data_IF_446804001757
#
_entry.id   IF_446804001757
#
_cell.length_a   1.000
_cell.length_b   1.000
_cell.length_c   1.000
_cell.angle_alpha   90.00
_cell.angle_beta   90.00
_cell.angle_gamma   90.00
#
_symmetry.space_group_name_H-M   'P 1'
#
loop_
_entity.id
_entity.type
_entity.pdbx_description
1 polymer ?
2 non-polymer ?
3 water ?
#
# COMPACT_ATOMS: atom_id res chain seq x y z
N UNK A 2 2.35 20.22 9.59
CA UNK A 2 2.64 20.59 8.22
C UNK A 2 2.81 19.35 7.34
N UNK A 3 1.94 19.23 6.33
CA UNK A 3 2.00 18.09 5.42
C UNK A 3 3.32 18.06 4.67
N UNK A 4 3.79 19.24 4.27
CA UNK A 4 5.07 19.38 3.59
C UNK A 4 6.21 18.73 4.36
N UNK A 5 6.26 18.99 5.67
CA UNK A 5 7.30 18.43 6.53
C UNK A 5 7.14 16.91 6.64
N UNK A 6 5.92 16.44 6.74
CA UNK A 6 5.66 15.02 6.83
C UNK A 6 6.09 14.33 5.58
N UNK A 7 5.80 14.94 4.45
CA UNK A 7 6.19 14.38 3.17
C UNK A 7 7.68 14.40 3.00
N UNK A 8 8.36 15.34 3.63
CA UNK A 8 9.77 15.44 3.50
C UNK A 8 10.46 14.35 4.30
N UNK A 9 9.95 14.08 5.47
CA UNK A 9 10.44 13.02 6.35
C UNK A 9 10.20 11.65 5.71
N UNK A 10 9.04 11.48 5.09
CA UNK A 10 8.71 10.23 4.43
C UNK A 10 9.66 9.93 3.28
N UNK A 11 10.05 10.98 2.54
CA UNK A 11 10.97 10.82 1.44
C UNK A 11 12.34 10.40 1.95
N UNK A 12 12.78 11.03 3.02
CA UNK A 12 14.06 10.71 3.64
C UNK A 12 14.08 9.29 4.19
N UNK A 13 13.00 8.93 4.89
CA UNK A 13 12.87 7.61 5.48
C UNK A 13 12.85 6.53 4.42
N UNK A 14 12.19 6.82 3.30
CA UNK A 14 12.16 5.89 2.17
C UNK A 14 13.58 5.67 1.64
N UNK A 15 14.33 6.73 1.54
CA UNK A 15 15.71 6.64 1.14
C UNK A 15 16.52 5.85 2.12
N UNK A 16 16.27 5.98 3.42
CA UNK A 16 16.93 5.19 4.44
C UNK A 16 16.61 3.73 4.29
N UNK A 17 15.38 3.44 3.96
CA UNK A 17 14.97 2.09 3.66
C UNK A 17 15.70 1.55 2.40
N UNK A 18 15.78 2.34 1.32
CA UNK A 18 16.44 1.84 0.13
C UNK A 18 17.90 1.67 0.39
N UNK A 19 18.45 2.46 1.26
CA UNK A 19 19.87 2.42 1.57
C UNK A 19 20.21 1.15 2.36
N UNK A 20 19.32 0.78 3.28
CA UNK A 20 19.50 -0.45 4.05
C UNK A 20 19.46 -1.68 3.16
N UNK A 21 18.46 -1.76 2.29
CA UNK A 21 18.34 -2.87 1.36
C UNK A 21 19.55 -2.93 0.42
N UNK A 22 20.01 -1.77 -0.01
CA UNK A 22 21.17 -1.68 -0.88
C UNK A 22 22.42 -2.14 -0.15
N UNK A 23 22.55 -1.70 1.10
CA UNK A 23 23.70 -2.08 1.93
C UNK A 23 23.73 -3.59 2.17
N UNK A 24 22.56 -4.16 2.39
CA UNK A 24 22.37 -5.57 2.61
C UNK A 24 22.84 -6.38 1.42
N UNK A 25 22.59 -5.83 0.25
CA UNK A 25 22.94 -6.49 -1.00
C UNK A 25 24.45 -6.47 -1.21
N UNK A 26 25.05 -5.33 -1.01
CA UNK A 26 26.46 -5.15 -1.16
C UNK A 26 27.24 -6.00 -0.18
N UNK A 27 26.80 -6.02 1.06
CA UNK A 27 27.47 -6.74 2.11
C UNK A 27 27.45 -8.22 1.90
N UNK A 28 26.34 -8.73 1.38
CA UNK A 28 26.09 -10.14 1.20
C UNK A 28 26.62 -10.96 2.34
N UNK A 29 26.20 -10.62 3.53
CA UNK A 29 26.74 -11.19 4.72
C UNK A 29 25.73 -12.09 5.34
N UNK A 30 26.22 -13.22 5.81
CA UNK A 30 25.37 -14.24 6.36
C UNK A 30 24.66 -13.82 7.63
N UNK A 31 23.37 -14.14 7.71
CA UNK A 31 22.59 -13.80 8.90
C UNK A 31 22.53 -12.30 9.18
N UNK A 32 22.40 -11.49 8.14
CA UNK A 32 22.47 -10.04 8.31
C UNK A 32 21.19 -9.27 8.00
N UNK A 33 20.17 -9.95 7.48
CA UNK A 33 18.95 -9.23 7.06
C UNK A 33 18.22 -8.54 8.20
N UNK A 34 18.12 -9.21 9.32
CA UNK A 34 17.42 -8.66 10.45
C UNK A 34 18.09 -7.32 10.84
N UNK A 35 19.40 -7.23 10.77
CA UNK A 35 20.14 -6.00 11.06
C UNK A 35 19.71 -4.90 10.12
N UNK A 36 19.80 -5.18 8.82
CA UNK A 36 19.46 -4.17 7.82
C UNK A 36 17.98 -3.78 7.84
N UNK A 37 17.11 -4.75 8.09
CA UNK A 37 15.70 -4.47 8.31
C UNK A 37 15.56 -3.51 9.49
N UNK A 38 16.22 -3.86 10.59
CA UNK A 38 16.18 -3.04 11.81
C UNK A 38 16.81 -1.68 11.57
N UNK A 39 17.94 -1.65 10.88
CA UNK A 39 18.68 -0.41 10.67
C UNK A 39 17.91 0.56 9.80
N UNK A 40 17.31 0.03 8.73
CA UNK A 40 16.52 0.86 7.84
C UNK A 40 15.36 1.52 8.55
N UNK A 41 14.64 0.75 9.37
CA UNK A 41 13.54 1.31 10.15
C UNK A 41 14.01 2.29 11.22
N UNK A 42 15.16 2.01 11.83
CA UNK A 42 15.75 2.91 12.81
C UNK A 42 16.07 4.27 12.22
N UNK A 43 16.86 4.27 11.15
CA UNK A 43 17.24 5.50 10.47
C UNK A 43 16.00 6.25 9.96
N UNK A 44 15.01 5.49 9.49
CA UNK A 44 13.80 6.09 8.95
C UNK A 44 12.97 6.80 10.02
N UNK A 45 12.74 6.10 11.13
CA UNK A 45 11.94 6.65 12.23
C UNK A 45 12.56 7.93 12.77
N UNK A 46 13.88 8.01 12.77
CA UNK A 46 14.60 9.14 13.27
C UNK A 46 14.38 10.39 12.47
N UNK A 47 13.87 10.24 11.27
CA UNK A 47 13.61 11.39 10.41
C UNK A 47 12.45 12.22 10.92
N UNK A 48 11.57 11.58 11.70
CA UNK A 48 10.33 12.18 12.11
C UNK A 48 9.19 11.24 11.78
N UNK A 49 7.95 11.61 12.17
CA UNK A 49 6.76 10.80 11.95
C UNK A 49 6.55 10.36 10.51
N UNK A 50 6.91 11.22 9.55
CA UNK A 50 6.77 10.88 8.15
C UNK A 50 7.69 9.73 7.79
N UNK A 51 8.87 9.70 8.42
CA UNK A 51 9.84 8.66 8.18
C UNK A 51 9.42 7.32 8.77
N UNK A 52 8.94 7.35 10.02
CA UNK A 52 8.47 6.14 10.69
C UNK A 52 7.34 5.54 9.88
N UNK A 53 6.48 6.41 9.38
CA UNK A 53 5.32 5.99 8.59
C UNK A 53 5.75 5.34 7.28
N UNK A 54 6.69 5.97 6.58
CA UNK A 54 7.20 5.44 5.32
C UNK A 54 7.83 4.06 5.54
N UNK A 55 8.57 3.94 6.63
CA UNK A 55 9.26 2.68 6.95
C UNK A 55 8.27 1.58 7.28
N UNK A 56 7.14 1.94 7.85
CA UNK A 56 6.13 0.96 8.17
C UNK A 56 5.43 0.49 6.90
N UNK A 57 5.08 1.44 6.05
CA UNK A 57 4.43 1.14 4.78
C UNK A 57 5.31 0.21 3.94
N UNK A 58 6.61 0.48 3.91
CA UNK A 58 7.54 -0.32 3.13
C UNK A 58 7.72 -1.70 3.77
N UNK A 59 7.85 -1.73 5.10
CA UNK A 59 8.01 -3.00 5.81
C UNK A 59 6.78 -3.90 5.62
N UNK A 60 5.59 -3.30 5.71
CA UNK A 60 4.34 -4.04 5.59
C UNK A 60 4.09 -4.51 4.17
N UNK A 61 4.47 -3.68 3.20
CA UNK A 61 4.36 -4.06 1.80
C UNK A 61 5.26 -5.26 1.52
N UNK A 62 6.45 -5.26 2.11
CA UNK A 62 7.40 -6.35 1.93
C UNK A 62 6.82 -7.65 2.48
N UNK A 63 6.26 -7.58 3.68
CA UNK A 63 5.65 -8.75 4.30
C UNK A 63 4.52 -9.29 3.43
N UNK A 64 3.75 -8.39 2.85
CA UNK A 64 2.63 -8.76 1.99
C UNK A 64 3.07 -9.57 0.78
N UNK A 65 4.16 -9.13 0.15
CA UNK A 65 4.68 -9.80 -1.04
C UNK A 65 5.28 -11.16 -0.69
N UNK A 66 5.88 -11.26 0.49
CA UNK A 66 6.39 -12.54 0.98
C UNK A 66 5.27 -13.56 1.04
N UNK A 67 4.13 -13.15 1.59
CA UNK A 67 3.00 -14.05 1.81
C UNK A 67 2.35 -14.53 0.51
N UNK A 68 2.20 -13.63 -0.46
CA UNK A 68 1.64 -13.98 -1.76
C UNK A 68 2.50 -15.02 -2.46
N UNK A 69 3.79 -14.92 -2.27
CA UNK A 69 4.72 -15.78 -2.95
C UNK A 69 5.26 -16.73 -1.92
N UNK A 70 6.52 -17.11 -2.03
CA UNK A 70 7.14 -17.92 -1.02
C UNK A 70 7.79 -17.24 0.18
N UNK A 71 8.66 -16.26 -0.04
CA UNK A 71 9.45 -15.63 1.04
C UNK A 71 9.02 -15.76 2.52
N UNK A 72 7.86 -16.35 2.74
CA UNK A 72 7.15 -16.37 4.01
C UNK A 72 7.85 -16.96 5.20
N UNK A 75 11.44 -16.20 7.25
CA UNK A 75 10.13 -16.01 7.87
C UNK A 75 9.74 -14.53 8.13
N UNK A 76 8.46 -14.23 7.93
CA UNK A 76 7.91 -12.87 7.95
C UNK A 76 7.84 -12.24 9.34
N UNK A 77 7.31 -13.01 10.29
CA UNK A 77 7.17 -12.54 11.67
C UNK A 77 8.50 -12.06 12.23
N UNK A 78 9.55 -12.83 11.94
CA UNK A 78 10.90 -12.51 12.41
C UNK A 78 11.43 -11.24 11.76
N UNK A 79 11.11 -11.04 10.48
CA UNK A 79 11.49 -9.80 9.80
C UNK A 79 10.77 -8.61 10.41
N UNK A 80 9.46 -8.77 10.61
CA UNK A 80 8.65 -7.69 11.17
C UNK A 80 9.07 -7.34 12.59
N UNK A 81 9.53 -8.34 13.35
CA UNK A 81 10.01 -8.08 14.70
C UNK A 81 11.22 -7.16 14.66
N UNK A 82 12.12 -7.41 13.72
CA UNK A 82 13.29 -6.58 13.54
C UNK A 82 12.90 -5.18 13.07
N UNK A 83 12.00 -5.11 12.10
CA UNK A 83 11.49 -3.85 11.59
C UNK A 83 10.93 -2.96 12.69
N UNK A 84 10.08 -3.53 13.52
CA UNK A 84 9.42 -2.80 14.58
C UNK A 84 10.44 -2.41 15.64
N UNK A 85 11.34 -3.32 15.95
CA UNK A 85 12.41 -3.09 16.90
C UNK A 85 13.19 -1.83 16.54
N UNK A 86 13.67 -1.76 15.31
CA UNK A 86 14.42 -0.60 14.85
C UNK A 86 13.55 0.64 14.78
N UNK A 87 12.30 0.47 14.35
CA UNK A 87 11.39 1.61 14.19
C UNK A 87 11.03 2.25 15.53
N UNK A 88 11.04 1.46 16.58
CA UNK A 88 10.70 1.96 17.92
C UNK A 88 11.88 2.74 18.52
N UNK A 89 13.04 2.66 17.88
CA UNK A 89 14.20 3.40 18.33
C UNK A 89 15.23 2.55 19.04
N UNK A 90 14.97 1.24 19.12
CA UNK A 90 15.91 0.32 19.76
C UNK A 90 17.09 0.01 18.84
N UNK A 91 18.20 -0.37 19.45
CA UNK A 91 19.47 -0.55 18.75
C UNK A 91 19.43 -1.64 17.67
N UNK A 92 19.63 -1.25 16.41
CA UNK A 92 19.71 -2.21 15.29
C UNK A 92 20.84 -3.23 15.49
N UNK A 93 21.89 -2.83 16.21
CA UNK A 93 23.03 -3.71 16.45
C UNK A 93 22.72 -4.94 17.29
N UNK A 94 21.51 -4.98 17.83
CA UNK A 94 21.00 -6.16 18.54
C UNK A 94 20.97 -7.35 17.59
N UNK A 95 20.87 -7.09 16.30
CA UNK A 95 20.80 -8.14 15.29
C UNK A 95 22.10 -8.28 14.49
N UNK A 96 23.11 -7.48 14.83
CA UNK A 96 24.34 -7.45 14.05
C UNK A 96 25.08 -8.78 14.13
N UNK A 97 25.29 -9.43 12.98
CA UNK A 97 26.03 -10.70 12.99
C UNK A 97 27.51 -10.46 13.18
N UNK A 98 28.21 -11.48 13.66
CA UNK A 98 29.66 -11.40 13.85
C UNK A 98 30.36 -11.06 12.54
N UNK A 99 31.17 -10.02 12.57
CA UNK A 99 32.05 -9.72 11.45
C UNK A 99 31.57 -8.69 10.43
N UNK A 100 30.31 -8.29 10.52
CA UNK A 100 29.77 -7.30 9.58
C UNK A 100 30.66 -6.05 9.58
N UNK A 101 31.11 -5.67 8.40
CA UNK A 101 31.97 -4.50 8.27
C UNK A 101 31.37 -3.30 8.92
N UNK A 102 32.23 -2.58 9.58
CA UNK A 102 31.90 -1.49 10.42
C UNK A 102 31.13 -0.35 9.77
N UNK A 103 31.34 -0.11 8.50
CA UNK A 103 30.64 0.94 7.77
C UNK A 103 29.16 0.73 7.58
N UNK A 104 28.70 -0.48 7.87
CA UNK A 104 27.30 -0.85 7.81
C UNK A 104 26.67 -0.82 9.18
N UNK B 2 13.88 -6.05 -8.29
CA UNK B 2 13.07 -6.76 -7.30
C UNK B 2 11.83 -5.96 -6.93
N UNK B 3 11.24 -6.30 -5.78
CA UNK B 3 10.05 -5.62 -5.32
C UNK B 3 10.47 -4.21 -4.94
N UNK B 4 11.78 -4.04 -4.69
CA UNK B 4 12.37 -2.75 -4.38
C UNK B 4 12.16 -1.74 -5.51
N UNK B 5 12.40 -2.16 -6.73
CA UNK B 5 12.24 -1.27 -7.83
C UNK B 5 10.76 -0.86 -8.03
N UNK B 6 9.86 -1.80 -7.88
CA UNK B 6 8.45 -1.50 -7.92
C UNK B 6 8.09 -0.48 -6.84
N UNK B 7 8.61 -0.66 -5.65
CA UNK B 7 8.31 0.23 -4.56
C UNK B 7 8.90 1.61 -4.73
N UNK B 8 10.07 1.71 -5.33
CA UNK B 8 10.63 2.97 -5.61
C UNK B 8 9.77 3.69 -6.61
N UNK B 9 9.24 2.97 -7.56
CA UNK B 9 8.37 3.63 -8.53
C UNK B 9 7.09 4.11 -7.86
N UNK B 10 6.59 3.31 -6.92
CA UNK B 10 5.41 3.67 -6.14
C UNK B 10 5.66 4.92 -5.33
N UNK B 11 6.85 5.00 -4.74
CA UNK B 11 7.24 6.17 -3.97
C UNK B 11 7.28 7.42 -4.82
N UNK B 12 7.87 7.29 -6.01
CA UNK B 12 7.89 8.40 -6.96
C UNK B 12 6.47 8.77 -7.37
N UNK B 13 5.65 7.75 -7.64
CA UNK B 13 4.28 7.97 -8.07
C UNK B 13 3.45 8.67 -7.02
N UNK B 14 3.67 8.31 -5.76
CA UNK B 14 2.98 8.98 -4.66
C UNK B 14 3.32 10.46 -4.59
N UNK B 15 4.59 10.81 -4.84
CA UNK B 15 5.00 12.21 -4.81
C UNK B 15 4.39 12.98 -5.97
N UNK B 16 4.24 12.33 -7.11
CA UNK B 16 3.60 12.93 -8.24
C UNK B 16 2.16 13.23 -7.90
N UNK B 17 1.52 12.33 -7.21
CA UNK B 17 0.17 12.51 -6.69
C UNK B 17 0.05 13.69 -5.72
N UNK B 18 0.95 13.77 -4.77
CA UNK B 18 1.00 14.87 -3.86
C UNK B 18 1.26 16.17 -4.59
N UNK B 19 2.20 16.13 -5.52
CA UNK B 19 2.50 17.30 -6.32
C UNK B 19 1.26 17.85 -7.02
N UNK B 20 0.45 16.97 -7.55
CA UNK B 20 -0.77 17.35 -8.23
C UNK B 20 -1.75 18.00 -7.26
N UNK B 21 -1.85 17.43 -6.07
CA UNK B 21 -2.76 17.93 -5.05
C UNK B 21 -2.35 19.32 -4.54
N UNK B 22 -1.07 19.50 -4.28
CA UNK B 22 -0.58 20.77 -3.75
C UNK B 22 -0.64 21.86 -4.81
N UNK B 23 -0.39 21.49 -6.06
CA UNK B 23 -0.42 22.43 -7.15
C UNK B 23 -1.81 22.87 -7.37
N UNK B 24 -2.74 22.02 -7.10
CA UNK B 24 -4.14 22.37 -7.23
C UNK B 24 -4.67 23.34 -6.14
N UNK B 25 -4.24 23.18 -4.91
CA UNK B 25 -4.55 24.17 -3.91
C UNK B 25 -3.87 25.48 -4.22
N UNK B 26 -2.58 25.41 -4.52
CA UNK B 26 -1.76 26.57 -4.86
C UNK B 26 -2.33 27.35 -6.03
N UNK B 27 -2.78 26.64 -7.05
CA UNK B 27 -3.35 27.29 -8.23
C UNK B 27 -4.67 27.98 -7.87
N UNK B 28 -5.43 27.35 -7.01
CA UNK B 28 -6.80 27.71 -6.71
C UNK B 28 -7.58 28.23 -7.89
N UNK B 29 -7.75 27.40 -8.90
CA UNK B 29 -8.35 27.76 -10.16
C UNK B 29 -9.67 27.00 -10.28
N UNK B 30 -10.76 27.72 -10.56
CA UNK B 30 -12.06 27.09 -10.70
C UNK B 30 -12.02 26.02 -11.78
N UNK B 31 -12.64 24.89 -11.48
CA UNK B 31 -12.71 23.80 -12.39
C UNK B 31 -11.36 23.30 -12.87
N UNK B 32 -10.43 23.21 -11.96
CA UNK B 32 -9.11 22.71 -12.30
C UNK B 32 -8.93 21.26 -11.85
N UNK B 33 -9.81 20.80 -10.98
CA UNK B 33 -9.63 19.52 -10.33
C UNK B 33 -9.39 18.37 -11.27
N UNK B 34 -10.19 18.25 -12.29
CA UNK B 34 -10.04 17.15 -13.19
C UNK B 34 -8.72 17.17 -13.89
N UNK B 35 -8.20 18.34 -14.14
CA UNK B 35 -6.90 18.47 -14.76
C UNK B 35 -5.80 17.91 -13.86
N UNK B 36 -5.81 18.33 -12.60
CA UNK B 36 -4.79 17.89 -11.65
C UNK B 36 -4.90 16.40 -11.32
N UNK B 37 -6.14 15.89 -11.29
CA UNK B 37 -6.35 14.45 -11.10
C UNK B 37 -5.72 13.66 -12.23
N UNK B 38 -5.97 14.10 -13.46
CA UNK B 38 -5.43 13.46 -14.65
C UNK B 38 -3.91 13.57 -14.67
N UNK B 39 -3.40 14.76 -14.36
CA UNK B 39 -1.98 15.04 -14.42
C UNK B 39 -1.18 14.21 -13.42
N UNK B 40 -1.68 14.13 -12.20
CA UNK B 40 -1.01 13.36 -11.17
C UNK B 40 -0.96 11.88 -11.51
N UNK B 41 -2.07 11.35 -12.03
CA UNK B 41 -2.14 9.95 -12.46
C UNK B 41 -1.28 9.69 -13.70
N UNK B 42 -1.22 10.68 -14.58
CA UNK B 42 -0.41 10.60 -15.79
C UNK B 42 1.07 10.57 -15.42
N UNK B 43 1.53 11.57 -14.68
CA UNK B 43 2.92 11.61 -14.21
C UNK B 43 3.30 10.34 -13.44
N UNK B 44 2.44 9.93 -12.52
CA UNK B 44 2.73 8.76 -11.69
C UNK B 44 2.88 7.49 -12.52
N UNK B 45 1.96 7.27 -13.46
CA UNK B 45 1.98 6.05 -14.25
C UNK B 45 3.21 5.97 -15.13
N UNK B 46 3.72 7.12 -15.55
CA UNK B 46 4.90 7.16 -16.40
C UNK B 46 6.19 6.99 -15.62
N UNK B 47 6.07 6.70 -14.32
CA UNK B 47 7.21 6.27 -13.51
C UNK B 47 7.43 4.79 -13.72
N UNK B 48 6.42 4.11 -14.27
CA UNK B 48 6.46 2.67 -14.39
C UNK B 48 5.34 2.04 -13.60
N UNK B 49 5.24 0.70 -13.63
CA UNK B 49 4.18 -0.10 -13.01
C UNK B 49 3.94 0.25 -11.55
N UNK B 50 5.02 0.53 -10.81
CA UNK B 50 4.90 0.89 -9.41
C UNK B 50 4.19 2.22 -9.23
N UNK B 51 4.49 3.18 -10.11
CA UNK B 51 3.87 4.48 -10.08
C UNK B 51 2.39 4.42 -10.44
N UNK B 52 2.06 3.63 -11.46
CA UNK B 52 0.68 3.46 -11.89
C UNK B 52 -0.15 2.82 -10.79
N UNK B 53 0.45 1.88 -10.08
CA UNK B 53 -0.20 1.22 -8.96
C UNK B 53 -0.46 2.20 -7.81
N UNK B 54 0.52 3.04 -7.53
CA UNK B 54 0.40 4.02 -6.45
C UNK B 54 -0.69 5.03 -6.77
N UNK B 55 -0.73 5.48 -8.02
CA UNK B 55 -1.75 6.42 -8.46
C UNK B 55 -3.17 5.86 -8.31
N UNK B 56 -3.34 4.58 -8.64
CA UNK B 56 -4.63 3.94 -8.51
C UNK B 56 -5.04 3.85 -7.04
N UNK B 57 -4.13 3.33 -6.23
CA UNK B 57 -4.36 3.14 -4.80
C UNK B 57 -4.70 4.47 -4.10
N UNK B 58 -3.98 5.53 -4.49
CA UNK B 58 -4.22 6.84 -3.90
C UNK B 58 -5.53 7.40 -4.39
N UNK B 59 -5.83 7.20 -5.67
CA UNK B 59 -7.09 7.69 -6.24
C UNK B 59 -8.31 7.03 -5.60
N UNK B 60 -8.19 5.74 -5.30
CA UNK B 60 -9.29 5.00 -4.66
C UNK B 60 -9.43 5.35 -3.19
N UNK B 61 -8.30 5.65 -2.54
CA UNK B 61 -8.33 6.15 -1.17
C UNK B 61 -9.10 7.47 -1.12
N UNK B 62 -8.86 8.31 -2.13
CA UNK B 62 -9.55 9.59 -2.21
C UNK B 62 -11.03 9.40 -2.48
N UNK B 63 -11.38 8.46 -3.37
CA UNK B 63 -12.77 8.18 -3.67
C UNK B 63 -13.51 7.70 -2.43
N UNK B 64 -12.89 6.77 -1.71
CA UNK B 64 -13.48 6.21 -0.49
C UNK B 64 -13.80 7.30 0.53
N UNK B 65 -12.89 8.24 0.73
CA UNK B 65 -13.12 9.35 1.64
C UNK B 65 -14.23 10.26 1.14
N UNK B 66 -14.26 10.47 -0.18
CA UNK B 66 -15.32 11.26 -0.81
C UNK B 66 -16.70 10.67 -0.55
N UNK B 67 -16.82 9.36 -0.77
CA UNK B 67 -18.07 8.65 -0.53
C UNK B 67 -18.54 8.86 0.90
N UNK B 68 -17.62 8.61 1.84
CA UNK B 68 -17.89 8.69 3.26
C UNK B 68 -18.40 10.06 3.71
N UNK B 69 -17.89 11.12 3.10
CA UNK B 69 -18.28 12.47 3.44
C UNK B 69 -19.34 13.07 2.56
N UNK B 70 -19.89 12.30 1.64
CA UNK B 70 -20.92 12.76 0.73
C UNK B 70 -20.48 13.37 -0.59
N UNK B 71 -20.45 12.60 -1.65
CA UNK B 71 -19.97 13.10 -2.93
C UNK B 71 -18.55 13.66 -2.81
N UNK B 75 -18.62 15.03 -9.82
CA UNK B 75 -18.67 14.16 -8.66
C UNK B 75 -17.61 13.05 -8.72
N UNK B 76 -17.82 11.97 -7.97
CA UNK B 76 -16.81 10.93 -7.82
C UNK B 76 -16.48 10.14 -9.10
N UNK B 77 -17.50 9.81 -9.88
CA UNK B 77 -17.28 9.09 -11.14
C UNK B 77 -16.47 9.94 -12.09
N UNK B 78 -16.84 11.21 -12.17
CA UNK B 78 -16.17 12.16 -13.05
C UNK B 78 -14.70 12.27 -12.69
N UNK B 79 -14.42 12.33 -11.39
CA UNK B 79 -13.06 12.35 -10.88
C UNK B 79 -12.29 11.09 -11.28
N UNK B 80 -12.92 9.93 -11.08
CA UNK B 80 -12.28 8.67 -11.42
C UNK B 80 -12.07 8.53 -12.91
N UNK B 81 -12.95 9.16 -13.70
CA UNK B 81 -12.79 9.19 -15.14
C UNK B 81 -11.53 9.97 -15.53
N UNK B 82 -11.34 11.12 -14.88
CA UNK B 82 -10.16 11.94 -15.10
C UNK B 82 -8.91 11.20 -14.63
N UNK B 83 -9.01 10.58 -13.45
CA UNK B 83 -7.92 9.77 -12.92
C UNK B 83 -7.42 8.73 -13.92
N UNK B 84 -8.35 7.93 -14.44
CA UNK B 84 -8.04 6.83 -15.31
C UNK B 84 -7.60 7.30 -16.69
N UNK B 85 -8.10 8.44 -17.08
CA UNK B 85 -7.72 9.09 -18.32
C UNK B 85 -6.21 9.31 -18.35
N UNK B 86 -5.70 10.02 -17.35
CA UNK B 86 -4.27 10.29 -17.25
C UNK B 86 -3.46 9.02 -17.00
N UNK B 87 -3.96 8.14 -16.15
CA UNK B 87 -3.25 6.91 -15.82
C UNK B 87 -3.04 6.02 -17.04
N UNK B 88 -3.97 6.10 -18.00
CA UNK B 88 -3.88 5.28 -19.20
C UNK B 88 -2.95 5.91 -20.24
N UNK B 89 -2.46 7.12 -19.97
CA UNK B 89 -1.49 7.76 -20.83
C UNK B 89 -2.04 8.87 -21.69
N UNK B 90 -3.33 9.15 -21.52
CA UNK B 90 -3.96 10.23 -22.28
C UNK B 90 -3.65 11.61 -21.70
N UNK B 91 -3.59 12.61 -22.56
CA UNK B 91 -3.17 13.96 -22.19
C UNK B 91 -4.11 14.58 -21.16
N UNK B 92 -3.55 14.99 -20.00
CA UNK B 92 -4.35 15.68 -18.98
C UNK B 92 -4.84 17.04 -19.46
N UNK B 93 -4.16 17.60 -20.45
CA UNK B 93 -4.51 18.94 -20.95
C UNK B 93 -5.89 19.05 -21.59
N UNK B 94 -6.52 17.91 -21.86
CA UNK B 94 -7.88 17.91 -22.36
C UNK B 94 -8.85 18.39 -21.28
N UNK B 95 -8.39 18.38 -20.03
CA UNK B 95 -9.19 18.87 -18.92
C UNK B 95 -8.70 20.24 -18.46
N UNK B 96 -7.78 20.82 -19.21
CA UNK B 96 -7.12 22.03 -18.76
C UNK B 96 -8.00 23.26 -18.92
N UNK B 97 -8.36 23.88 -17.78
CA UNK B 97 -9.15 25.12 -17.79
C UNK B 97 -8.37 26.25 -18.44
N UNK B 98 -9.05 27.04 -19.27
CA UNK B 98 -8.42 28.15 -19.98
C UNK B 98 -7.80 29.15 -19.02
N UNK B 99 -6.56 29.53 -19.29
CA UNK B 99 -5.86 30.49 -18.46
C UNK B 99 -4.99 29.86 -17.39
N UNK B 100 -5.05 28.54 -17.27
CA UNK B 100 -4.21 27.85 -16.28
C UNK B 100 -2.75 28.07 -16.64
N UNK B 101 -1.99 28.66 -15.71
CA UNK B 101 -0.58 29.03 -15.91
C UNK B 101 0.25 27.85 -16.38
N UNK B 102 1.21 28.12 -17.27
CA UNK B 102 1.99 27.07 -17.92
C UNK B 102 2.77 26.17 -16.95
N UNK B 103 2.94 26.64 -15.71
CA UNK B 103 3.75 25.92 -14.74
C UNK B 103 3.00 24.78 -14.05
N UNK B 104 1.73 24.60 -14.39
CA UNK B 104 0.92 23.55 -13.77
C UNK B 104 0.60 22.44 -14.77
N UNK C 2 -9.84 11.80 10.60
CA UNK C 2 -8.63 12.24 9.97
C UNK C 2 -8.17 11.20 8.96
N UNK C 3 -6.92 11.31 8.54
CA UNK C 3 -6.32 10.26 7.79
C UNK C 3 -5.52 9.37 8.71
N UNK C 4 -5.44 9.74 9.97
CA UNK C 4 -4.92 8.90 11.00
C UNK C 4 -5.94 7.84 11.30
N UNK C 5 -7.19 8.22 11.14
CA UNK C 5 -8.32 7.38 11.42
C UNK C 5 -8.46 6.42 10.26
N UNK C 6 -8.24 6.94 9.07
CA UNK C 6 -8.32 6.16 7.86
C UNK C 6 -7.28 5.05 7.92
N UNK C 7 -6.08 5.45 8.29
CA UNK C 7 -4.94 4.58 8.34
C UNK C 7 -5.09 3.55 9.44
N UNK C 8 -5.73 3.91 10.53
CA UNK C 8 -6.05 2.94 11.55
C UNK C 8 -6.98 1.85 11.00
N UNK C 9 -8.05 2.24 10.37
CA UNK C 9 -9.01 1.35 9.74
C UNK C 9 -8.33 0.47 8.70
N UNK C 10 -7.39 1.05 7.97
CA UNK C 10 -6.62 0.30 6.98
C UNK C 10 -5.78 -0.77 7.65
N UNK C 11 -5.13 -0.41 8.76
CA UNK C 11 -4.35 -1.36 9.52
C UNK C 11 -5.19 -2.53 9.98
N UNK C 12 -6.32 -2.23 10.60
CA UNK C 12 -7.24 -3.26 11.10
C UNK C 12 -7.76 -4.13 9.96
N UNK C 13 -8.21 -3.49 8.89
CA UNK C 13 -8.71 -4.20 7.74
C UNK C 13 -7.68 -5.15 7.16
N UNK C 14 -6.43 -4.68 7.12
CA UNK C 14 -5.33 -5.51 6.65
C UNK C 14 -5.19 -6.77 7.50
N UNK C 15 -5.27 -6.60 8.80
CA UNK C 15 -5.15 -7.70 9.72
C UNK C 15 -6.28 -8.69 9.51
N UNK C 16 -7.50 -8.18 9.35
CA UNK C 16 -8.64 -9.03 9.05
C UNK C 16 -8.34 -9.83 7.80
N UNK C 17 -7.65 -9.23 6.85
CA UNK C 17 -7.36 -9.91 5.61
C UNK C 17 -6.35 -11.00 5.84
N UNK C 18 -5.29 -10.71 6.57
CA UNK C 18 -4.24 -11.68 6.72
C UNK C 18 -4.78 -12.81 7.58
N UNK C 19 -5.58 -12.43 8.54
CA UNK C 19 -6.20 -13.36 9.38
C UNK C 19 -7.13 -14.28 8.62
N UNK C 20 -7.77 -13.78 7.60
CA UNK C 20 -8.55 -14.61 6.72
C UNK C 20 -7.69 -15.61 6.02
N UNK C 21 -6.57 -15.16 5.48
CA UNK C 21 -5.69 -16.02 4.73
C UNK C 21 -4.99 -17.03 5.63
N UNK C 22 -4.78 -16.66 6.89
CA UNK C 22 -4.13 -17.56 7.80
C UNK C 22 -5.07 -18.71 8.10
N UNK C 23 -6.32 -18.36 8.40
CA UNK C 23 -7.33 -19.30 8.77
C UNK C 23 -7.51 -20.31 7.69
N UNK C 24 -7.47 -19.87 6.46
CA UNK C 24 -7.66 -20.76 5.33
C UNK C 24 -6.59 -21.84 5.21
N UNK C 25 -5.34 -21.50 5.46
CA UNK C 25 -4.26 -22.47 5.39
C UNK C 25 -4.42 -23.49 6.53
N UNK C 26 -5.00 -23.01 7.63
CA UNK C 26 -5.30 -23.76 8.83
C UNK C 26 -6.61 -24.53 8.58
N UNK C 27 -6.70 -25.20 7.46
CA UNK C 27 -7.96 -25.84 7.16
C UNK C 27 -8.02 -26.47 5.80
N UNK C 28 -6.86 -26.69 5.21
CA UNK C 28 -6.68 -27.41 3.95
C UNK C 28 -7.94 -28.10 3.55
N UNK C 29 -8.81 -27.38 2.86
CA UNK C 29 -10.19 -27.72 2.81
C UNK C 29 -10.81 -28.23 1.53
N UNK C 30 -12.02 -28.70 1.70
CA UNK C 30 -12.88 -28.98 0.60
C UNK C 30 -13.34 -27.62 0.12
N UNK C 31 -12.78 -27.11 -0.97
CA UNK C 31 -13.37 -26.00 -1.70
C UNK C 31 -13.71 -24.77 -0.86
N UNK C 32 -12.81 -24.43 0.02
CA UNK C 32 -13.07 -23.41 1.05
C UNK C 32 -12.75 -21.98 0.65
N UNK C 33 -12.01 -21.82 -0.44
CA UNK C 33 -11.51 -20.54 -0.93
C UNK C 33 -12.42 -19.37 -0.72
N UNK C 34 -13.46 -19.32 -1.52
CA UNK C 34 -14.37 -18.18 -1.63
C UNK C 34 -14.93 -17.68 -0.29
N UNK C 35 -15.07 -18.57 0.68
CA UNK C 35 -15.54 -18.17 1.99
C UNK C 35 -14.52 -17.28 2.71
N UNK C 36 -13.26 -17.70 2.69
CA UNK C 36 -12.20 -16.98 3.37
C UNK C 36 -11.94 -15.62 2.72
N UNK C 37 -12.04 -15.57 1.39
CA UNK C 37 -11.86 -14.35 0.65
C UNK C 37 -12.97 -13.35 0.97
N UNK C 38 -14.19 -13.84 1.03
CA UNK C 38 -15.34 -13.01 1.33
C UNK C 38 -15.30 -12.51 2.77
N UNK C 39 -14.93 -13.41 3.69
CA UNK C 39 -14.93 -13.07 5.10
C UNK C 39 -13.91 -12.00 5.42
N UNK C 40 -12.72 -12.12 4.84
CA UNK C 40 -11.67 -11.13 5.04
C UNK C 40 -12.14 -9.75 4.63
N UNK C 41 -12.66 -9.66 3.40
CA UNK C 41 -13.18 -8.40 2.88
C UNK C 41 -14.36 -7.89 3.70
N UNK C 42 -15.24 -8.80 4.11
CA UNK C 42 -16.39 -8.46 4.92
C UNK C 42 -15.94 -7.91 6.27
N UNK C 43 -15.04 -8.64 6.92
CA UNK C 43 -14.45 -8.19 8.18
C UNK C 43 -13.76 -6.84 8.00
N UNK C 44 -12.94 -6.75 6.96
CA UNK C 44 -12.17 -5.55 6.70
C UNK C 44 -13.06 -4.34 6.43
N UNK C 45 -14.12 -4.55 5.65
CA UNK C 45 -15.05 -3.48 5.33
C UNK C 45 -15.81 -3.00 6.56
N UNK C 46 -15.94 -3.86 7.54
CA UNK C 46 -16.69 -3.56 8.74
C UNK C 46 -15.91 -2.57 9.57
N UNK C 47 -14.62 -2.49 9.36
CA UNK C 47 -13.83 -1.53 10.08
C UNK C 47 -14.01 -0.12 9.66
N UNK C 48 -14.56 0.10 8.48
CA UNK C 48 -14.77 1.43 7.96
C UNK C 48 -14.08 1.63 6.63
N UNK C 49 -14.19 2.85 6.08
CA UNK C 49 -13.66 3.24 4.76
C UNK C 49 -12.21 2.84 4.52
N UNK C 50 -11.35 3.05 5.51
CA UNK C 50 -9.96 2.68 5.40
C UNK C 50 -9.82 1.17 5.32
N UNK C 51 -10.72 0.46 5.99
CA UNK C 51 -10.72 -0.99 5.98
C UNK C 51 -11.21 -1.55 4.65
N UNK C 52 -12.27 -0.95 4.11
CA UNK C 52 -12.78 -1.34 2.81
C UNK C 52 -11.73 -1.06 1.74
N UNK C 53 -11.10 0.11 1.84
CA UNK C 53 -10.04 0.49 0.92
C UNK C 53 -8.89 -0.50 0.98
N UNK C 54 -8.46 -0.85 2.19
CA UNK C 54 -7.34 -1.77 2.39
C UNK C 54 -7.65 -3.17 1.85
N UNK C 55 -8.87 -3.65 2.11
CA UNK C 55 -9.29 -4.95 1.63
C UNK C 55 -9.20 -5.01 0.10
N UNK C 56 -9.46 -3.88 -0.55
CA UNK C 56 -9.42 -3.82 -1.99
C UNK C 56 -7.98 -3.81 -2.53
N UNK C 57 -7.09 -3.05 -1.90
CA UNK C 57 -5.71 -3.04 -2.40
C UNK C 57 -5.05 -4.41 -2.19
N UNK C 58 -5.36 -5.07 -1.09
CA UNK C 58 -4.79 -6.38 -0.81
C UNK C 58 -5.36 -7.40 -1.79
N UNK C 59 -6.66 -7.36 -2.00
CA UNK C 59 -7.33 -8.26 -2.93
C UNK C 59 -6.74 -8.12 -4.34
N UNK C 60 -6.66 -6.88 -4.82
CA UNK C 60 -6.14 -6.60 -6.16
C UNK C 60 -4.67 -6.96 -6.29
N UNK C 61 -3.93 -6.78 -5.23
CA UNK C 61 -2.53 -7.13 -5.23
C UNK C 61 -2.36 -8.62 -5.31
N UNK C 62 -3.08 -9.32 -4.46
CA UNK C 62 -3.12 -10.74 -4.53
C UNK C 62 -3.39 -11.22 -5.95
N UNK C 63 -4.40 -10.69 -6.59
CA UNK C 63 -4.74 -11.06 -7.93
C UNK C 63 -3.60 -10.78 -8.89
N UNK C 64 -2.93 -9.67 -8.71
CA UNK C 64 -1.80 -9.27 -9.54
C UNK C 64 -0.65 -10.27 -9.49
N UNK C 65 -0.36 -10.78 -8.30
CA UNK C 65 0.69 -11.77 -8.14
C UNK C 65 0.26 -13.10 -8.77
N UNK C 66 -1.04 -13.38 -8.71
CA UNK C 66 -1.58 -14.58 -9.36
C UNK C 66 -1.33 -14.56 -10.86
N UNK C 67 -1.24 -13.36 -11.41
CA UNK C 67 -1.10 -13.21 -12.83
C UNK C 67 0.28 -13.61 -13.35
N UNK C 68 1.06 -14.33 -12.55
CA UNK C 68 2.28 -15.04 -13.02
C UNK C 68 2.15 -16.54 -12.77
N UNK C 69 1.13 -16.93 -12.03
CA UNK C 69 0.84 -18.33 -11.80
C UNK C 69 -0.38 -18.74 -12.55
N UNK C 75 -9.64 -19.85 -9.80
CA UNK C 75 -9.03 -18.81 -10.59
C UNK C 75 -9.36 -17.39 -10.10
N UNK C 76 -8.67 -16.42 -10.68
CA UNK C 76 -8.57 -15.07 -10.13
C UNK C 76 -9.89 -14.33 -10.05
N UNK C 77 -10.69 -14.38 -11.10
CA UNK C 77 -11.93 -13.67 -11.11
C UNK C 77 -12.91 -14.22 -10.06
N UNK C 78 -12.93 -15.52 -9.89
CA UNK C 78 -13.87 -16.10 -8.93
C UNK C 78 -13.53 -15.67 -7.51
N UNK C 79 -12.24 -15.47 -7.24
CA UNK C 79 -11.81 -14.94 -5.95
C UNK C 79 -12.33 -13.51 -5.80
N UNK C 80 -12.17 -12.74 -6.87
CA UNK C 80 -12.55 -11.33 -6.85
C UNK C 80 -14.06 -11.14 -6.63
N UNK C 81 -14.85 -12.06 -7.17
CA UNK C 81 -16.29 -12.03 -6.92
C UNK C 81 -16.56 -12.19 -5.44
N UNK C 82 -15.90 -13.17 -4.83
CA UNK C 82 -16.04 -13.43 -3.40
C UNK C 82 -15.51 -12.26 -2.58
N UNK C 83 -14.42 -11.66 -3.04
CA UNK C 83 -13.87 -10.49 -2.37
C UNK C 83 -14.88 -9.35 -2.30
N UNK C 84 -15.47 -9.01 -3.44
CA UNK C 84 -16.42 -7.91 -3.51
C UNK C 84 -17.73 -8.25 -2.82
N UNK C 85 -18.07 -9.53 -2.80
CA UNK C 85 -19.24 -10.00 -2.08
C UNK C 85 -19.17 -9.59 -0.62
N UNK C 86 -18.11 -10.04 0.05
CA UNK C 86 -17.90 -9.70 1.45
C UNK C 86 -17.72 -8.21 1.66
N UNK C 87 -16.95 -7.58 0.79
CA UNK C 87 -16.63 -6.16 0.92
C UNK C 87 -17.88 -5.29 0.84
N UNK C 88 -18.88 -5.75 0.10
CA UNK C 88 -20.14 -5.02 -0.03
C UNK C 88 -21.05 -5.25 1.18
N UNK C 89 -20.69 -6.24 2.00
CA UNK C 89 -21.43 -6.52 3.22
C UNK C 89 -22.31 -7.74 3.12
N UNK C 90 -22.44 -8.32 1.93
CA UNK C 90 -23.20 -9.55 1.76
C UNK C 90 -22.54 -10.66 2.56
N UNK C 91 -23.33 -11.64 2.99
CA UNK C 91 -22.86 -12.60 3.98
C UNK C 91 -21.88 -13.62 3.42
N UNK C 92 -20.69 -13.71 4.02
CA UNK C 92 -19.61 -14.63 3.63
C UNK C 92 -19.99 -16.09 3.77
N UNK C 93 -20.92 -16.42 4.67
CA UNK C 93 -21.33 -17.80 4.87
C UNK C 93 -21.98 -18.41 3.64
N UNK C 94 -22.43 -17.58 2.74
CA UNK C 94 -22.95 -18.02 1.47
C UNK C 94 -22.02 -18.93 0.70
N UNK C 95 -20.75 -18.84 1.01
CA UNK C 95 -19.75 -19.66 0.34
C UNK C 95 -19.20 -20.75 1.25
N UNK C 96 -19.70 -20.81 2.48
CA UNK C 96 -19.22 -21.82 3.39
C UNK C 96 -19.42 -23.22 2.83
N UNK C 97 -18.36 -24.01 2.89
CA UNK C 97 -18.40 -25.40 2.45
C UNK C 97 -19.21 -26.30 3.38
N UNK C 98 -19.14 -27.61 3.15
CA UNK C 98 -19.86 -28.57 3.97
C UNK C 98 -19.21 -28.71 5.33
N UNK C 99 -19.91 -28.26 6.37
CA UNK C 99 -19.46 -28.41 7.74
C UNK C 99 -18.09 -27.84 8.00
N UNK C 100 -17.93 -26.53 7.86
CA UNK C 100 -16.71 -25.82 8.21
C UNK C 100 -16.66 -25.53 9.69
N UNK C 101 -15.57 -25.90 10.30
CA UNK C 101 -15.38 -25.67 11.74
C UNK C 101 -15.84 -24.29 12.21
N UNK C 102 -16.24 -24.23 13.48
CA UNK C 102 -17.01 -23.13 14.02
C UNK C 102 -16.27 -21.79 14.14
N UNK C 103 -14.96 -21.84 14.35
CA UNK C 103 -14.21 -20.60 14.60
C UNK C 103 -14.01 -19.76 13.35
N UNK C 104 -14.19 -20.38 12.19
CA UNK C 104 -14.01 -19.67 10.93
C UNK C 104 -15.22 -18.79 10.62
#
# INVERSE_FOLDING_TARGET
QRWVQFMKEAGQGSRDMWRAYSDMKKANWKNSDKYFHARGNYDAARRGPGGAWAAKVISDAREAVQKFTGHGAEDSRADQFANEWGRSGKDPNHFRPAGLPKRY
QRWVQFMKEAGQGSRDMWRAYSDMKKANWKNSDKYFHARGNYDAARRGPGGAWAAKVISDAREAVQKFTGHGAEDSRADQFANEWGRSGKDPNHFRPAGLPKRY
QRWVQFMKEAGQGSRDMWRAYSDMKKANWKNSDKYFHARGNYDAARRGPGGAWAAKVISDAREAVQKFTGHGAEDSRADQFANEWGRSGKDPNHFRPAGLPKRY
#
